data_IF_289754704967
#
_entry.id   IF_289754704967
#
_cell.length_a   1.000
_cell.length_b   1.000
_cell.length_c   1.000
_cell.angle_alpha   90.00
_cell.angle_beta   90.00
_cell.angle_gamma   90.00
#
_symmetry.space_group_name_H-M   'P 1'
#
loop_
_entity.id
_entity.type
_entity.pdbx_description
1 polymer ?
#
# COMPACT_ATOMS: atom_id res chain seq x y z
N UNK A 1 -9.06 18.72 -3.96
CA UNK A 1 -8.08 17.58 -3.56
C UNK A 1 -7.49 18.06 -2.88
N UNK A 2 -7.15 17.69 -1.42
CA UNK A 2 -6.72 18.41 -0.18
C UNK A 2 -4.80 18.26 -0.45
N UNK A 3 -4.27 19.28 -1.22
CA UNK A 3 -2.43 19.17 -0.88
C UNK A 3 -2.20 18.47 0.39
N UNK A 4 -1.23 17.18 -0.29
CA UNK A 4 -0.53 16.54 1.01
C UNK A 4 0.99 17.29 1.69
N UNK A 5 0.24 18.20 2.48
CA UNK A 5 2.17 19.06 3.26
C UNK A 5 2.99 18.25 3.29
N UNK A 6 4.39 18.34 2.65
CA UNK A 6 5.29 17.53 2.76
C UNK A 6 5.72 17.44 3.61
N UNK A 7 5.96 15.93 4.20
CA UNK A 7 6.78 15.48 5.70
C UNK A 7 7.67 15.77 5.85
N UNK A 8 7.92 16.91 7.06
CA UNK A 8 9.70 17.17 7.06
C UNK A 8 9.96 16.31 8.37
N UNK A 9 10.74 15.65 7.45
CA UNK A 9 11.80 14.63 8.01
C UNK A 9 12.60 15.23 9.38
N UNK A 10 13.14 14.49 9.96
CA UNK A 10 13.84 14.44 10.91
C UNK A 10 15.68 15.20 10.27
N UNK A 11 15.93 16.03 10.59
CA UNK A 11 17.31 17.06 10.19
C UNK A 11 18.34 16.37 10.97
N UNK A 12 19.79 16.77 10.70
CA UNK A 12 21.26 15.99 11.06
C UNK A 12 20.95 16.61 12.83
N UNK A 13 20.55 17.75 13.06
CA UNK A 13 20.74 18.45 14.22
C UNK A 13 19.57 17.73 15.11
N UNK A 14 18.08 17.36 14.77
CA UNK A 14 17.49 16.80 15.63
C UNK A 14 17.83 14.90 16.06
N UNK A 15 18.64 14.50 15.08
CA UNK A 15 19.40 13.18 15.23
C UNK A 15 20.95 13.67 16.46
N UNK A 16 20.99 14.59 16.11
CA UNK A 16 22.34 15.18 17.62
C UNK A 16 22.13 14.92 18.82
N UNK A 17 20.52 15.92 18.97
CA UNK A 17 20.10 16.02 19.99
C UNK A 17 19.62 14.73 20.98
N UNK A 18 19.22 13.65 20.39
CA UNK A 18 19.06 12.50 20.90
C UNK A 18 20.29 11.51 20.71
N UNK A 19 21.42 11.57 20.48
CA UNK A 19 22.53 10.60 20.01
C UNK A 19 22.68 10.05 21.72
N UNK A 20 22.48 10.61 22.54
CA UNK A 20 23.41 10.51 24.10
C UNK A 20 22.10 9.49 24.57
N UNK A 21 21.29 9.05 23.93
CA UNK A 21 19.83 8.22 24.62
C UNK A 21 20.81 6.82 24.96
N UNK A 22 20.62 6.28 26.67
CA UNK A 22 21.27 5.17 26.68
C UNK A 22 20.44 4.45 25.45
N UNK A 23 21.74 2.66 25.70
CA UNK A 23 21.00 1.65 25.10
C UNK A 23 19.82 0.72 26.15
N UNK A 24 18.85 0.22 25.38
CA UNK A 24 17.86 -0.78 26.05
C UNK A 24 18.04 -1.29 26.74
N UNK A 25 18.03 -1.60 28.06
CA UNK A 25 18.54 -2.78 29.23
C UNK A 25 17.27 -4.15 28.79
N UNK A 26 17.73 -5.39 29.40
CA UNK A 26 16.62 -6.31 29.86
C UNK A 26 15.85 -5.73 30.53
N UNK A 27 15.63 -5.10 31.63
CA UNK A 27 15.30 -4.33 32.78
C UNK A 27 14.28 -3.47 32.26
N UNK A 28 13.85 -2.74 31.05
CA UNK A 28 13.57 -2.02 29.90
C UNK A 28 12.81 -3.11 29.30
N UNK A 29 12.88 -3.77 28.75
CA UNK A 29 12.48 -4.68 27.74
C UNK A 29 11.20 -5.20 28.90
N UNK A 30 11.64 -5.49 30.38
CA UNK A 30 10.48 -6.11 30.87
C UNK A 30 9.51 -5.62 31.77
N UNK A 31 9.57 -4.18 31.23
CA UNK A 31 8.69 -3.05 31.90
C UNK A 31 7.99 -2.76 30.26
N UNK A 32 8.25 -3.33 29.05
CA UNK A 32 7.36 -3.02 27.86
C UNK A 32 6.07 -3.66 28.21
N UNK A 33 5.03 -2.53 27.51
CA UNK A 33 3.58 -2.86 27.30
C UNK A 33 3.69 -3.27 25.78
N UNK A 34 2.63 -3.86 25.41
CA UNK A 34 1.80 -3.62 24.16
C UNK A 34 1.64 -2.15 23.89
N UNK A 35 1.81 -2.13 22.49
CA UNK A 35 1.14 -0.67 22.10
C UNK A 35 -0.37 -0.20 22.00
N UNK A 36 -0.69 -1.29 22.06
CA UNK A 36 -2.18 -1.63 22.07
C UNK A 36 -3.14 -1.16 23.88
N UNK A 37 -2.21 -1.75 24.39
CA UNK A 37 -2.50 -1.47 25.62
C UNK A 37 -2.37 0.11 26.24
N UNK A 38 -1.05 0.93 25.73
CA UNK A 38 -0.91 2.22 25.93
C UNK A 38 -1.73 3.31 25.13
N UNK A 39 -1.95 3.08 24.06
CA UNK A 39 -2.53 3.81 23.00
C UNK A 39 -3.73 3.04 22.67
N UNK A 40 -4.78 2.86 23.23
CA UNK A 40 -6.25 2.06 22.82
C UNK A 40 -6.78 2.96 21.53
N UNK A 41 -7.20 4.39 21.73
CA UNK A 41 -7.53 4.92 20.85
C UNK A 41 -6.85 4.94 18.97
N UNK A 42 -5.51 5.21 19.30
CA UNK A 42 -4.41 4.98 17.99
C UNK A 42 -4.59 3.85 17.68
N UNK A 43 -4.10 2.58 18.63
CA UNK A 43 -3.98 1.14 18.18
C UNK A 43 -5.44 0.69 16.99
N UNK A 44 -6.53 1.17 17.44
CA UNK A 44 -8.05 1.24 16.57
C UNK A 44 -7.87 1.89 15.48
N UNK A 45 -7.43 2.75 15.87
CA UNK A 45 -7.05 3.98 14.20
C UNK A 45 -6.35 3.13 13.24
N UNK A 46 -5.27 2.66 13.34
CA UNK A 46 -4.47 2.35 12.67
C UNK A 46 -4.93 0.91 12.46
N UNK A 47 -5.48 -0.01 13.17
CA UNK A 47 -6.46 -1.63 13.03
C UNK A 47 -7.44 -0.99 11.72
N UNK A 48 -8.10 0.35 12.09
CA UNK A 48 -8.88 0.78 10.55
C UNK A 48 -8.37 0.61 9.26
N UNK A 49 -7.15 1.44 8.89
CA UNK A 49 -6.26 1.09 8.05
C UNK A 49 -6.01 0.11 7.22
N UNK A 50 -7.22 0.08 5.67
CA UNK A 50 -6.61 -1.03 4.94
C UNK A 50 -7.12 -2.10 5.64
N UNK A 51 -8.60 -2.56 5.87
CA UNK A 51 -9.24 -3.65 5.49
C UNK A 51 -8.98 -4.49 4.77
N UNK A 52 -9.44 -6.20 4.88
CA UNK A 52 -9.43 -6.95 4.24
C UNK A 52 -9.56 -6.31 2.59
N UNK A 53 -9.01 -6.70 1.73
CA UNK A 53 -9.07 -6.19 0.39
C UNK A 53 -11.05 -6.86 -0.27
N UNK A 54 -11.98 -5.98 -0.15
CA UNK A 54 -13.27 -6.21 0.11
C UNK A 54 -14.02 -6.55 -1.50
N UNK A 55 -13.32 -6.61 -2.24
CA UNK A 55 -13.17 -6.92 -4.14
C UNK A 55 -12.19 -8.26 -3.95
N UNK A 56 -13.00 -9.33 -5.08
CA UNK A 56 -11.85 -10.61 -5.09
C UNK A 56 -10.82 -9.54 -6.03
N UNK A 57 -9.80 -10.47 -5.34
CA UNK A 57 -8.18 -9.86 -5.69
C UNK A 57 -8.49 -10.47 -7.43
N UNK A 58 -7.67 -9.54 -8.29
CA UNK A 58 -7.12 -10.27 -9.41
C UNK A 58 -6.40 -11.43 -9.51
N UNK A 59 -6.52 -12.05 -9.96
CA UNK A 59 -5.86 -13.36 -10.26
C UNK A 59 -5.01 -13.34 -11.30
N UNK A 60 -3.56 -13.31 -10.99
CA UNK A 60 -2.27 -13.58 -11.77
C UNK A 60 -1.99 -14.85 -12.36
N UNK A 61 -2.65 -15.03 -13.98
CA UNK A 61 -2.94 -15.65 -14.66
C UNK A 61 -1.73 -15.24 -16.10
N UNK A 62 -0.71 -16.42 -15.85
CA UNK A 62 0.07 -16.16 -17.29
C UNK A 62 -0.22 -16.19 -19.15
N UNK A 63 -1.23 -15.80 -18.98
CA UNK A 63 -1.77 -15.47 -20.40
C UNK A 63 -1.20 -15.44 -21.50
N UNK A 64 -1.24 -15.90 -23.22
CA UNK A 64 -0.22 -15.62 -24.22
C UNK A 64 -1.64 -14.81 -24.83
N UNK A 65 -1.28 -13.19 -25.29
CA UNK A 65 -1.90 -12.56 -26.41
C UNK A 65 -1.00 -12.59 -27.48
N UNK A 66 -1.74 -11.81 -28.48
CA UNK A 66 -1.17 -12.16 -29.67
C UNK A 66 -0.35 -10.48 -29.48
N UNK A 67 0.46 -10.12 -30.26
CA UNK A 67 1.41 -9.38 -30.65
C UNK A 67 0.76 -7.90 -30.76
N UNK A 68 -0.07 -8.27 -31.60
CA UNK A 68 -0.77 -6.55 -32.42
C UNK A 68 -1.88 -6.32 -30.86
N UNK A 69 -1.97 -6.75 -30.38
CA UNK A 69 -3.24 -6.79 -28.86
C UNK A 69 -2.07 -6.08 -27.80
N UNK A 70 -0.59 -6.67 -27.90
CA UNK A 70 -0.26 -6.12 -26.77
C UNK A 70 0.38 -4.78 -27.53
N UNK A 71 0.85 -4.48 -28.40
CA UNK A 71 1.68 -3.40 -28.87
C UNK A 71 0.64 -1.93 -29.17
N UNK A 72 -0.83 -2.47 -29.46
CA UNK A 72 -2.18 -1.30 -29.19
C UNK A 72 -1.88 -0.71 -27.60
N UNK A 73 -2.17 -1.42 -26.36
CA UNK A 73 -2.32 -0.88 -25.20
C UNK A 73 -0.66 -0.60 -24.80
N UNK A 74 0.40 -1.39 -24.85
CA UNK A 74 1.62 -0.75 -24.83
C UNK A 74 1.61 0.83 -25.13
N UNK A 75 1.23 1.35 -26.36
CA UNK A 75 1.49 2.78 -27.41
C UNK A 75 0.34 3.67 -25.79
N UNK A 76 -0.41 3.20 -25.35
CA UNK A 76 -1.24 4.33 -24.59
C UNK A 76 -0.64 4.38 -23.28
N UNK A 77 0.96 4.13 -22.86
CA UNK A 77 1.29 3.99 -21.61
C UNK A 77 1.43 3.15 -20.43
N UNK A 78 1.46 3.99 -19.46
CA UNK A 78 1.11 4.02 -17.92
C UNK A 78 -0.70 3.50 -18.00
N UNK A 79 -0.67 2.01 -17.16
CA UNK A 79 -1.61 1.09 -16.76
C UNK A 79 -2.31 0.58 -18.13
N UNK A 80 -1.34 0.37 -19.15
CA UNK A 80 -1.96 -0.48 -20.29
C UNK A 80 -2.45 -1.90 -19.82
N UNK A 81 -1.78 -2.51 -19.00
CA UNK A 81 -2.02 -3.36 -17.98
C UNK A 81 -4.02 -3.78 -17.82
N UNK A 82 -3.87 -2.57 -16.99
CA UNK A 82 -5.49 -1.96 -16.13
C UNK A 82 -6.40 -1.91 -17.31
N UNK A 83 -6.23 -1.67 -18.45
CA UNK A 83 -7.32 -1.21 -19.56
C UNK A 83 -7.10 -2.64 -20.28
N UNK A 84 -6.13 -3.50 -20.80
CA UNK A 84 -6.55 -4.80 -21.12
C UNK A 84 -7.98 -5.34 -20.38
N UNK A 85 -7.15 -5.77 -19.21
CA UNK A 85 -8.63 -6.42 -18.18
C UNK A 85 -9.41 -5.39 -18.55
N UNK A 86 -9.58 -4.57 -18.62
CA UNK A 86 -11.28 -3.71 -18.51
C UNK A 86 -12.07 -3.87 -20.04
N UNK A 87 -11.29 -4.57 -20.92
CA UNK A 87 -11.44 -4.63 -21.99
C UNK A 87 -12.04 -6.20 -22.28
N UNK A 88 -11.44 -6.96 -21.66
CA UNK A 88 -11.59 -8.48 -21.13
C UNK A 88 -12.91 -8.62 -20.74
N UNK A 89 -13.39 -7.63 -19.21
CA UNK A 89 -14.44 -7.50 -18.70
C UNK A 89 -15.46 -7.27 -19.77
N UNK A 90 -15.91 -6.12 -20.38
CA UNK A 90 -16.67 -5.77 -21.13
C UNK A 90 -16.66 -6.39 -22.34
N UNK A 91 -15.76 -7.59 -22.79
CA UNK A 91 -16.44 -8.68 -23.59
C UNK A 91 -17.14 -9.33 -23.40
N UNK A 92 -16.71 -10.16 -21.80
CA UNK A 92 -17.06 -10.76 -21.25
C UNK A 92 -18.80 -10.56 -20.81
N UNK A 93 -18.95 -9.30 -19.88
CA UNK A 93 -20.28 -8.40 -20.36
C UNK A 93 -21.27 -9.29 -21.34
N UNK A 94 -20.54 -8.21 -22.56
CA UNK A 94 -21.44 -8.40 -23.96
C UNK A 94 -21.58 -9.50 -24.17
N UNK A 95 -21.08 -10.90 -23.92
CA UNK A 95 -21.54 -12.14 -23.80
C UNK A 95 -22.03 -12.54 -23.24
N UNK A 96 -22.15 -12.11 -21.69
CA UNK A 96 -23.13 -12.95 -21.22
C UNK A 96 -25.04 -11.94 -20.91
N UNK A 97 -24.69 -11.06 -21.62
CA UNK A 97 -26.17 -9.89 -21.81
C UNK A 97 -26.57 -10.96 -23.54
#
# INVERSE_FOLDING_TARGET
>A
MKASKKRRGFTAKDLKEVSDSPELSKADFAKAKPFSEVFPGLSASIRKGRGPNKAPTKELVSIRLSRNVIEYFKKEGDGWQTRIDETLQKAVKRKAS
#
